data_IF_918789838250
#
_entry.id   IF_918789838250
#
_cell.length_a   1.000
_cell.length_b   1.000
_cell.length_c   1.000
_cell.angle_alpha   90.00
_cell.angle_beta   90.00
_cell.angle_gamma   90.00
#
_symmetry.space_group_name_H-M   'P 1'
#
loop_
_entity.id
_entity.type
_entity.pdbx_description
1 polymer ?
#
# COMPACT_ATOMS: atom_id res chain seq x y z
N UNK A 1 3.16 11.60 27.30
CA UNK A 1 3.22 10.45 26.85
C UNK A 1 3.58 10.40 25.44
N UNK A 2 5.02 9.32 25.26
CA UNK A 2 5.15 9.18 23.85
C UNK A 2 4.12 8.40 22.74
N UNK A 3 3.56 9.53 21.99
CA UNK A 3 2.81 8.57 20.78
C UNK A 3 3.23 7.47 19.89
N UNK A 4 2.51 6.66 20.38
CA UNK A 4 2.86 4.90 20.10
C UNK A 4 3.29 5.10 18.27
N UNK A 5 2.57 6.03 17.74
CA UNK A 5 2.34 5.17 16.23
C UNK A 5 3.24 6.23 15.39
N UNK A 6 4.35 6.99 15.66
CA UNK A 6 4.73 7.82 14.45
C UNK A 6 5.67 7.37 13.54
N UNK A 7 6.38 6.06 14.70
CA UNK A 7 7.11 5.59 13.44
C UNK A 7 6.91 4.25 12.47
N UNK A 8 5.81 3.88 12.71
CA UNK A 8 5.08 2.66 12.23
C UNK A 8 3.89 3.37 11.33
N UNK A 9 4.16 3.55 9.96
CA UNK A 9 3.32 3.92 9.37
C UNK A 9 2.45 3.23 8.26
N UNK A 10 1.00 2.73 7.85
CA UNK A 10 0.10 2.35 7.13
C UNK A 10 0.70 2.87 5.90
N UNK A 11 1.35 1.90 4.77
CA UNK A 11 1.61 2.13 3.45
C UNK A 11 0.90 0.88 2.39
N UNK A 12 0.34 1.80 1.66
CA UNK A 12 -0.52 0.75 0.45
C UNK A 12 0.32 0.44 -0.38
N UNK A 13 0.14 -1.01 -1.14
CA UNK A 13 1.31 -2.12 -1.73
C UNK A 13 0.13 -1.54 -3.20
N UNK A 14 0.72 -1.52 -4.87
CA UNK A 14 0.28 -1.52 -5.88
C UNK A 14 0.73 -2.83 -6.40
N UNK A 15 0.12 -3.50 -6.93
CA UNK A 15 0.29 -4.93 -7.66
C UNK A 15 1.27 -3.93 -9.42
N UNK A 16 1.72 -4.88 -9.68
CA UNK A 16 2.92 -4.28 -10.66
C UNK A 16 2.01 -4.87 -11.85
N UNK A 17 0.84 -5.96 -11.97
CA UNK A 17 0.57 -6.15 -12.98
C UNK A 17 -0.98 -5.54 -13.24
N UNK A 18 -1.36 -5.46 -12.15
CA UNK A 18 -3.07 -4.79 -12.27
C UNK A 18 -3.06 -3.50 -12.22
N UNK A 19 -1.86 -2.88 -11.87
CA UNK A 19 -1.96 -1.40 -11.18
C UNK A 19 -3.03 -1.15 -10.05
N UNK A 20 -3.25 -1.96 -9.53
CA UNK A 20 -4.29 -2.02 -8.45
C UNK A 20 -3.77 -2.16 -6.85
N UNK A 21 -4.23 -0.85 -6.25
CA UNK A 21 -3.51 -1.20 -4.70
C UNK A 21 -4.85 -2.52 -4.39
N UNK A 22 -4.41 -3.40 -3.39
CA UNK A 22 -5.07 -3.96 -3.00
C UNK A 22 -4.76 -4.68 -1.17
N UNK A 23 -3.33 -4.55 -0.83
CA UNK A 23 -2.88 -4.04 0.11
C UNK A 23 -2.42 -2.99 1.23
N UNK A 24 -2.95 -2.99 2.60
CA UNK A 24 -2.20 -2.42 3.25
C UNK A 24 -1.58 -2.98 4.50
N UNK A 25 -0.36 -2.45 4.78
CA UNK A 25 0.62 -3.03 5.57
C UNK A 25 1.26 -1.80 6.37
N UNK A 26 1.44 -2.18 7.35
CA UNK A 26 2.62 -1.23 8.04
C UNK A 26 3.78 -1.00 8.15
N UNK A 27 4.58 -0.11 8.11
CA UNK A 27 5.91 0.01 8.16
C UNK A 27 6.79 0.62 8.87
N UNK A 28 7.53 0.45 9.40
CA UNK A 28 8.52 1.22 10.28
C UNK A 28 9.19 1.87 9.61
N UNK A 29 9.38 3.27 9.41
CA UNK A 29 9.56 4.25 8.76
C UNK A 29 11.28 4.16 8.93
N UNK A 30 11.51 4.00 10.20
CA UNK A 30 13.41 4.47 10.76
C UNK A 30 14.54 2.92 10.38
N UNK A 31 13.37 1.74 10.66
CA UNK A 31 14.43 0.53 10.51
C UNK A 31 14.30 0.48 8.55
N UNK A 32 13.13 0.36 7.90
CA UNK A 32 13.16 0.55 6.95
C UNK A 32 12.99 1.93 6.16
N UNK A 33 14.08 2.84 5.84
CA UNK A 33 13.81 3.67 4.86
C UNK A 33 13.36 3.79 3.45
N UNK A 34 13.44 2.70 2.54
CA UNK A 34 13.55 2.00 1.06
C UNK A 34 11.84 1.68 1.19
N UNK A 35 12.09 1.83 -0.22
CA UNK A 35 10.14 1.17 -0.39
C UNK A 35 10.17 -0.25 -0.76
N UNK A 36 9.10 -0.69 -0.16
CA UNK A 36 8.92 -2.49 0.58
C UNK A 36 8.32 -2.79 -1.06
N UNK A 37 9.01 -3.95 -1.57
CA UNK A 37 8.62 -4.69 -2.67
C UNK A 37 8.35 -6.19 -2.14
N UNK A 38 7.21 -6.63 -2.12
CA UNK A 38 6.86 -8.04 -2.30
C UNK A 38 6.06 -8.98 -2.78
N UNK A 39 6.12 -9.72 -2.81
CA UNK A 39 5.75 -10.72 -3.88
C UNK A 39 4.15 -11.29 -3.29
N UNK A 40 3.22 -11.30 -3.35
CA UNK A 40 1.73 -11.25 -2.93
C UNK A 40 0.91 -11.76 -4.14
N UNK A 41 -0.24 -12.62 -3.86
CA UNK A 41 -1.23 -12.74 -4.63
C UNK A 41 -1.92 -11.28 -5.09
N UNK A 42 -2.34 -11.62 -6.42
CA UNK A 42 -3.18 -10.59 -7.35
C UNK A 42 -4.88 -11.33 -7.23
N UNK A 43 -5.80 -10.44 -6.54
CA UNK A 43 -7.24 -10.95 -6.80
C UNK A 43 -7.79 -10.62 -8.04
N UNK A 44 -7.04 -9.76 -8.58
CA UNK A 44 -7.44 -9.65 -10.12
C UNK A 44 -7.16 -10.39 -11.36
N UNK A 45 -5.71 -10.79 -10.91
CA UNK A 45 -4.70 -11.40 -12.42
C UNK A 45 -5.05 -12.55 -11.93
N UNK A 46 -5.57 -13.54 -10.62
CA UNK A 46 -5.11 -14.32 -9.50
C UNK A 46 -3.93 -14.98 -9.84
N UNK A 47 -2.74 -14.30 -10.13
CA UNK A 47 -1.80 -14.47 -10.06
C UNK A 47 -0.44 -13.95 -8.96
N UNK A 48 0.72 -14.51 -7.92
CA UNK A 48 1.76 -13.89 -7.91
C UNK A 48 2.21 -13.04 -8.14
N UNK A 49 2.58 -12.11 -7.94
CA UNK A 49 3.32 -10.64 -9.08
C UNK A 49 4.08 -9.55 -7.55
N UNK A 50 4.44 -8.84 -7.97
CA UNK A 50 5.81 -8.01 -7.32
C UNK A 50 4.60 -6.66 -6.78
N UNK A 51 4.64 -7.05 -5.69
CA UNK A 51 3.82 -5.93 -5.04
C UNK A 51 4.71 -4.63 -4.77
N UNK A 52 4.75 -3.20 -5.32
CA UNK A 52 5.54 -2.15 -4.78
C UNK A 52 4.68 -1.29 -3.89
N UNK A 53 5.52 -0.63 -3.19
CA UNK A 53 4.80 0.72 -2.17
C UNK A 53 4.52 1.94 -2.97
N UNK A 54 3.93 2.56 -2.82
CA UNK A 54 3.42 3.41 -3.48
C UNK A 54 3.45 4.77 -2.07
N UNK A 55 3.09 5.97 -2.63
CA UNK A 55 2.70 7.10 -2.08
C UNK A 55 1.72 7.43 -2.44
N UNK A 56 1.61 7.27 -3.58
CA UNK A 56 0.13 8.02 -4.50
C UNK A 56 -1.36 7.61 -3.81
N UNK A 57 -2.06 8.00 -3.29
CA UNK A 57 -3.72 7.79 -2.82
C UNK A 57 -3.96 7.88 -4.40
N UNK A 58 -4.52 6.78 -4.60
CA UNK A 58 -5.11 6.20 -6.36
C UNK A 58 -6.60 6.29 -6.19
N UNK A 59 -7.61 7.39 -5.35
CA UNK A 59 -8.26 7.70 -5.34
C UNK A 59 -9.79 6.59 -5.66
N UNK A 60 -9.46 5.21 -5.21
CA UNK A 60 -10.33 4.64 -5.52
C UNK A 60 -11.26 4.50 -3.81
N UNK A 61 -11.84 5.47 -2.84
CA UNK A 61 -12.32 5.91 -1.90
C UNK A 61 -12.38 6.85 -2.06
N UNK A 62 -12.60 8.01 -3.25
CA UNK A 62 -13.39 8.93 -3.34
C UNK A 62 -15.02 8.79 -3.27
N UNK A 63 -15.86 9.25 -2.65
CA UNK A 63 -17.23 8.61 -2.70
C UNK A 63 -17.48 9.89 -3.90
N UNK A 64 -18.63 9.35 -4.65
CA UNK A 64 -18.91 10.25 -5.66
C UNK A 64 -19.58 11.78 -4.86
N UNK A 65 -18.83 12.88 -5.54
CA UNK A 65 -20.07 14.25 -5.56
C UNK A 65 -21.01 13.63 -6.00
N UNK A 66 -22.20 13.60 -4.60
CA UNK A 66 -23.51 14.23 -5.43
C UNK A 66 -23.78 15.04 -5.95
N UNK A 67 -24.09 15.33 -6.66
CA UNK A 67 -24.29 16.49 -7.73
C UNK A 67 -26.10 16.98 -6.69
#
# INVERSE_FOLDING_TARGET
MAKKSEKRKIVGLVCKACGGRHYYTTKNTMNVPDKIALIKYCPVKRVRTKQTETKKNLGRNVVPVRR
#
